data_IF_446603772761
#
_entry.id   IF_446603772761
#
_cell.length_a   1.000
_cell.length_b   1.000
_cell.length_c   1.000
_cell.angle_alpha   90.00
_cell.angle_beta   90.00
_cell.angle_gamma   90.00
#
_symmetry.space_group_name_H-M   'P 1'
#
loop_
_entity.id
_entity.type
_entity.pdbx_description
1 polymer ?
#
# COMPACT_ATOMS: atom_id res chain seq x y z
N UNK A 1 -37.02 46.80 35.96
CA UNK A 1 -36.12 45.81 35.65
C UNK A 1 -35.93 44.77 36.81
N UNK A 2 -37.04 43.88 36.76
CA UNK A 2 -37.66 42.74 37.29
C UNK A 2 -35.80 42.00 38.05
N UNK A 3 -35.89 41.78 39.47
CA UNK A 3 -34.55 41.28 39.67
C UNK A 3 -35.29 39.50 39.71
N UNK A 4 -34.44 39.03 38.33
CA UNK A 4 -34.74 37.37 38.72
C UNK A 4 -33.78 37.02 39.94
N UNK A 5 -35.07 35.92 40.59
CA UNK A 5 -34.80 35.43 42.08
C UNK A 5 -33.44 34.40 41.58
N UNK A 6 -32.64 34.41 42.63
CA UNK A 6 -31.44 33.59 42.71
C UNK A 6 -30.96 32.36 41.81
N UNK A 7 -32.14 31.75 42.16
CA UNK A 7 -32.09 30.15 41.88
C UNK A 7 -31.91 30.36 39.81
N UNK A 8 -32.85 31.20 39.23
CA UNK A 8 -33.30 31.27 38.05
C UNK A 8 -32.02 31.60 37.21
N UNK A 9 -30.87 32.80 38.06
CA UNK A 9 -29.33 33.18 37.37
C UNK A 9 -28.30 31.58 37.55
N UNK A 10 -28.46 31.13 39.10
CA UNK A 10 -27.99 29.69 39.04
C UNK A 10 -28.31 28.73 37.78
N UNK A 11 -29.48 28.51 37.63
CA UNK A 11 -29.91 27.81 36.49
C UNK A 11 -29.38 28.39 35.35
N UNK A 12 -29.22 29.35 34.86
CA UNK A 12 -28.98 29.82 33.35
C UNK A 12 -26.95 29.37 33.10
N UNK A 13 -26.92 30.29 34.48
CA UNK A 13 -25.18 29.75 34.74
C UNK A 13 -24.68 28.69 34.38
N UNK A 14 -25.85 27.37 35.08
CA UNK A 14 -25.25 26.19 34.78
C UNK A 14 -25.52 25.37 33.49
N UNK A 15 -26.90 26.09 32.65
CA UNK A 15 -26.96 25.77 31.38
C UNK A 15 -26.04 26.06 30.25
N UNK A 16 -25.49 27.33 30.60
CA UNK A 16 -24.04 27.67 29.79
C UNK A 16 -22.61 26.87 29.68
N UNK A 17 -22.49 26.40 31.12
CA UNK A 17 -21.27 25.32 31.35
C UNK A 17 -21.86 24.01 30.49
N UNK A 18 -23.22 23.51 30.82
CA UNK A 18 -23.33 22.34 29.96
C UNK A 18 -23.58 22.78 28.33
N UNK A 19 -23.65 23.72 28.35
CA UNK A 19 -23.90 23.82 26.52
C UNK A 19 -22.15 23.96 26.04
N UNK A 20 -21.90 24.72 26.68
CA UNK A 20 -19.88 24.68 26.80
C UNK A 20 -19.51 23.76 26.37
N UNK A 21 -19.80 22.17 27.28
CA UNK A 21 -19.39 20.84 27.06
C UNK A 21 -19.82 20.53 26.64
N UNK A 22 -20.81 20.46 25.86
CA UNK A 22 -21.60 19.52 24.87
C UNK A 22 -20.98 20.05 23.30
N UNK A 23 -20.63 21.35 23.46
CA UNK A 23 -19.89 22.12 22.24
C UNK A 23 -18.92 21.35 22.02
N UNK A 24 -18.20 21.81 22.94
CA UNK A 24 -16.72 20.84 23.10
C UNK A 24 -16.36 19.06 22.68
N UNK A 25 -17.53 18.94 23.50
CA UNK A 25 -17.68 17.15 23.04
C UNK A 25 -17.88 17.16 22.03
N UNK A 26 -18.79 17.30 21.03
CA UNK A 26 -19.06 17.27 19.63
C UNK A 26 -17.92 17.85 18.67
N UNK A 27 -16.87 18.90 19.05
CA UNK A 27 -15.78 19.16 18.34
C UNK A 27 -15.07 18.14 18.47
N UNK A 28 -14.75 17.45 19.55
CA UNK A 28 -13.65 16.61 19.87
C UNK A 28 -14.10 15.27 19.30
N UNK A 29 -15.19 14.92 19.25
CA UNK A 29 -15.82 13.37 18.42
C UNK A 29 -15.27 13.85 17.02
N UNK A 30 -15.79 15.15 16.32
CA UNK A 30 -15.72 14.94 14.61
C UNK A 30 -14.15 15.04 14.83
N UNK A 31 -13.50 15.65 15.31
CA UNK A 31 -12.18 15.61 14.95
C UNK A 31 -11.20 14.19 15.06
N UNK A 32 -11.85 13.81 16.13
CA UNK A 32 -11.77 12.11 15.95
C UNK A 32 -11.88 11.40 15.17
N UNK A 33 -13.09 11.27 14.35
CA UNK A 33 -13.80 10.52 13.40
C UNK A 33 -13.10 11.67 12.13
N UNK A 34 -12.17 12.89 12.11
CA UNK A 34 -11.90 12.99 10.61
C UNK A 34 -10.21 12.46 10.93
N UNK A 35 -9.89 12.71 11.54
CA UNK A 35 -8.02 11.86 12.36
C UNK A 35 -8.25 10.26 11.77
N UNK A 36 -9.51 9.67 12.05
CA UNK A 36 -9.59 8.19 11.95
C UNK A 36 -9.25 8.27 10.45
N UNK A 37 -10.23 8.42 10.02
CA UNK A 37 -10.30 8.67 8.48
C UNK A 37 -9.09 8.58 7.75
N UNK A 38 -8.34 9.97 8.26
CA UNK A 38 -7.22 10.77 7.49
C UNK A 38 -5.74 9.47 7.94
N UNK A 39 -6.01 8.71 9.09
CA UNK A 39 -4.73 8.12 9.56
C UNK A 39 -5.11 6.83 8.61
N UNK A 40 -6.80 6.01 8.92
CA UNK A 40 -6.84 4.84 7.53
C UNK A 40 -6.57 5.22 6.20
N UNK A 41 -6.51 6.26 5.54
CA UNK A 41 -6.54 6.78 4.21
C UNK A 41 -4.53 6.66 4.24
N UNK A 42 -4.41 7.39 5.24
CA UNK A 42 -2.33 7.66 5.01
C UNK A 42 -1.61 6.17 4.87
N UNK A 43 -2.33 5.00 5.89
CA UNK A 43 -1.68 3.53 6.39
C UNK A 43 -2.29 2.98 5.42
N UNK A 44 -3.70 2.75 4.94
CA UNK A 44 -4.01 1.93 3.70
C UNK A 44 -3.72 2.37 2.31
N UNK A 45 -3.79 4.14 1.90
CA UNK A 45 -4.06 4.48 1.28
C UNK A 45 -2.50 4.81 0.14
N UNK A 46 -1.34 4.47 0.55
CA UNK A 46 -0.42 4.95 0.02
C UNK A 46 0.88 4.53 0.45
N UNK A 47 1.12 4.14 1.30
CA UNK A 47 2.63 3.91 1.90
C UNK A 47 2.65 2.32 1.60
N UNK A 48 1.95 1.66 2.24
CA UNK A 48 1.96 -0.16 2.02
C UNK A 48 1.73 0.00 0.12
N UNK A 49 0.82 0.09 -0.61
CA UNK A 49 0.93 -0.30 -1.91
C UNK A 49 2.54 0.28 -2.26
N UNK A 50 3.08 1.82 -1.79
CA UNK A 50 4.33 1.81 -2.85
C UNK A 50 5.32 1.18 -2.30
N UNK A 51 5.51 0.43 -1.19
CA UNK A 51 6.57 -0.48 -0.69
C UNK A 51 6.57 -1.73 -1.29
N UNK A 52 5.20 -1.98 -1.55
CA UNK A 52 4.85 -3.43 -2.27
C UNK A 52 5.98 -3.08 -3.98
N UNK A 53 5.12 -2.05 -4.69
CA UNK A 53 5.48 -1.89 -5.90
C UNK A 53 7.37 -1.55 -5.89
N UNK A 54 7.86 -1.23 -4.94
CA UNK A 54 9.05 -0.62 -4.89
C UNK A 54 9.97 -1.88 -4.68
N UNK A 55 9.11 -3.13 -3.73
CA UNK A 55 10.04 -4.09 -3.61
C UNK A 55 9.86 -5.12 -4.84
N UNK A 56 8.54 -5.14 -5.79
CA UNK A 56 8.42 -5.79 -6.69
C UNK A 56 9.55 -5.46 -8.58
N UNK A 57 9.82 -4.69 -7.98
CA UNK A 57 10.46 -3.50 -9.28
C UNK A 57 12.07 -3.41 -8.39
N UNK A 58 12.18 -3.43 -7.52
CA UNK A 58 13.58 -4.09 -6.83
C UNK A 58 14.16 -5.35 -7.01
N UNK A 59 13.07 -6.66 -7.07
CA UNK A 59 13.05 -8.05 -7.65
C UNK A 59 13.18 -8.21 -9.09
N UNK A 60 13.12 -7.17 -9.66
CA UNK A 60 12.93 -7.50 -11.12
C UNK A 60 14.77 -7.23 -11.22
N UNK A 61 15.12 -5.96 -10.78
CA UNK A 61 16.72 -5.55 -10.74
C UNK A 61 17.39 -6.53 -10.56
N UNK A 62 17.34 -6.86 -9.35
CA UNK A 62 18.33 -6.86 -8.42
C UNK A 62 18.37 -8.95 -8.26
N UNK A 63 17.09 -9.86 -8.79
CA UNK A 63 17.26 -10.89 -8.65
C UNK A 63 17.01 -10.94 -10.28
N UNK A 64 16.41 -10.56 -11.12
CA UNK A 64 16.34 -10.88 -12.30
C UNK A 64 17.28 -10.79 -13.01
N UNK A 65 17.30 -9.21 -12.90
CA UNK A 65 18.96 -8.81 -14.31
C UNK A 65 19.71 -9.17 -13.55
N UNK A 66 20.43 -8.95 -12.77
CA UNK A 66 21.65 -9.65 -12.18
C UNK A 66 21.82 -10.83 -12.53
N UNK A 67 21.41 -11.89 -12.20
CA UNK A 67 21.18 -13.39 -12.00
C UNK A 67 21.18 -13.72 -13.99
N UNK A 68 21.10 -12.71 -14.75
CA UNK A 68 21.35 -12.74 -16.15
C UNK A 68 22.30 -12.65 -16.34
N UNK A 69 23.21 -11.69 -15.91
CA UNK A 69 24.78 -10.51 -16.29
C UNK A 69 25.47 -11.95 -15.90
N UNK A 70 25.34 -12.16 -14.26
CA UNK A 70 25.92 -13.13 -14.16
C UNK A 70 26.55 -14.46 -14.75
N UNK A 71 24.94 -15.10 -15.32
CA UNK A 71 24.61 -16.36 -16.24
C UNK A 71 25.68 -15.86 -17.76
N UNK A 72 25.60 -14.76 -18.12
CA UNK A 72 26.54 -14.42 -19.23
C UNK A 72 27.75 -14.61 -19.30
N UNK A 73 28.13 -13.76 -17.63
CA UNK A 73 29.62 -13.69 -17.36
C UNK A 73 30.11 -15.29 -17.25
N UNK A 74 29.28 -16.35 -17.14
CA UNK A 74 29.46 -17.71 -16.58
C UNK A 74 30.00 -17.66 -15.47
N UNK A 75 29.59 -17.54 -14.19
CA UNK A 75 29.14 -17.07 -12.95
C UNK A 75 28.94 -17.78 -12.21
N UNK A 76 27.72 -18.38 -12.90
CA UNK A 76 26.66 -19.50 -12.15
C UNK A 76 26.66 -20.39 -13.64
N UNK A 77 26.06 -21.32 -12.80
CA UNK A 77 25.75 -22.67 -14.36
C UNK A 77 24.14 -22.28 -14.62
N UNK A 78 24.12 -22.69 -15.77
CA UNK A 78 22.85 -22.91 -16.37
C UNK A 78 21.45 -23.56 -15.49
N UNK A 79 21.80 -24.31 -14.59
CA UNK A 79 20.73 -24.88 -14.14
C UNK A 79 20.48 -23.95 -12.82
N UNK A 80 21.48 -23.32 -12.22
CA UNK A 80 21.36 -22.45 -10.98
C UNK A 80 21.01 -20.85 -11.53
N UNK A 81 21.07 -20.28 -13.01
CA UNK A 81 20.28 -19.91 -13.36
C UNK A 81 19.33 -19.78 -13.77
N UNK A 82 18.83 -21.05 -14.54
CA UNK A 82 17.05 -21.60 -14.29
C UNK A 82 16.42 -21.76 -13.43
N UNK A 83 17.09 -22.25 -12.25
CA UNK A 83 16.40 -22.02 -11.21
C UNK A 83 16.12 -21.00 -10.20
N UNK A 84 17.12 -19.58 -10.48
CA UNK A 84 17.13 -18.46 -9.74
C UNK A 84 15.82 -17.65 -10.65
N UNK A 85 15.92 -17.35 -11.82
CA UNK A 85 15.16 -16.91 -12.57
C UNK A 85 13.20 -17.50 -11.96
N UNK A 86 13.45 -18.66 -12.65
CA UNK A 86 11.90 -19.46 -11.71
C UNK A 86 11.55 -18.90 -10.84
N UNK A 87 12.81 -18.91 -9.20
CA UNK A 87 12.34 -18.58 -7.99
C UNK A 87 12.01 -17.10 -7.94
N UNK A 88 13.00 -15.85 -8.56
CA UNK A 88 12.29 -14.77 -8.95
C UNK A 88 11.17 -14.45 -9.50
N UNK A 89 10.90 -15.11 -10.34
CA UNK A 89 9.78 -14.78 -10.79
C UNK A 89 8.35 -15.63 -10.01
N UNK A 90 7.86 -16.53 -9.47
CA UNK A 90 7.71 -17.21 -8.43
C UNK A 90 7.39 -15.97 -7.53
N UNK A 91 8.48 -15.44 -6.47
CA UNK A 91 8.47 -14.26 -5.86
C UNK A 91 7.37 -13.32 -6.22
N UNK A 92 8.03 -12.43 -7.60
CA UNK A 92 7.29 -11.12 -7.99
C UNK A 92 6.02 -11.64 -8.44
N UNK A 93 5.35 -12.69 -8.41
CA UNK A 93 4.08 -13.44 -8.91
C UNK A 93 3.29 -12.97 -7.58
N UNK A 94 4.10 -13.73 -6.01
CA UNK A 94 3.40 -13.65 -4.84
C UNK A 94 3.50 -12.28 -4.38
N UNK A 95 4.47 -11.61 -4.65
CA UNK A 95 4.52 -9.40 -4.38
C UNK A 95 3.18 -9.40 -4.40
N UNK A 96 3.13 -9.41 -6.27
CA UNK A 96 2.07 -9.42 -7.16
C UNK A 96 0.68 -9.25 -6.30
N UNK A 97 0.01 -10.83 -6.46
CA UNK A 97 -0.94 -11.45 -5.77
C UNK A 97 -1.14 -10.41 -4.57
N UNK A 98 -0.35 -10.63 -3.26
CA UNK A 98 -0.30 -9.87 -2.33
C UNK A 98 -0.82 -8.45 -2.11
N UNK A 99 -0.39 -7.69 -2.78
CA UNK A 99 -0.05 -6.25 -3.34
C UNK A 99 -1.86 -6.05 -3.82
N UNK A 100 -2.38 -6.93 -5.13
CA UNK A 100 -3.76 -7.18 -5.26
C UNK A 100 -4.83 -7.21 -4.48
N UNK A 101 -4.77 -8.09 -3.16
CA UNK A 101 -5.34 -8.56 -2.43
C UNK A 101 -5.87 -7.63 -1.35
N UNK A 102 -5.01 -6.31 -0.80
CA UNK A 102 -5.45 -4.76 -0.13
C UNK A 102 -6.62 -4.38 -1.33
N UNK A 103 -7.18 -3.36 -0.47
CA UNK A 103 -8.06 -2.46 -0.63
C UNK A 103 -7.49 -1.83 -1.76
N UNK A 104 -8.51 -1.23 -2.75
CA UNK A 104 -7.81 -0.22 -3.92
C UNK A 104 -8.75 0.77 -4.14
N UNK A 105 -8.40 2.26 -3.95
CA UNK A 105 -9.18 3.33 -4.85
C UNK A 105 -9.58 3.04 -6.26
N UNK A 106 -11.22 3.54 -6.12
CA UNK A 106 -11.45 3.71 -7.76
C UNK A 106 -10.59 4.42 -8.20
N UNK A 107 -9.59 5.20 -8.11
CA UNK A 107 -8.62 5.90 -8.72
C UNK A 107 -7.51 4.82 -9.07
N UNK A 108 -7.18 3.78 -8.97
CA UNK A 108 -5.99 2.88 -9.06
C UNK A 108 -6.20 1.92 -9.85
N UNK A 109 -7.97 1.85 -9.90
CA UNK A 109 -8.11 0.62 -11.57
C UNK A 109 -7.35 0.77 -12.62
N UNK A 110 -7.17 1.67 -12.94
CA UNK A 110 -6.65 1.64 -14.30
C UNK A 110 -4.90 1.32 -14.27
N UNK A 111 -4.78 1.73 -13.52
CA UNK A 111 -3.04 1.94 -13.01
C UNK A 111 -2.70 0.27 -13.15
N UNK A 112 -3.48 -0.43 -12.04
CA UNK A 112 -3.29 -2.20 -12.02
C UNK A 112 -3.53 -2.83 -13.13
N UNK A 113 -4.50 -3.10 -13.92
CA UNK A 113 -4.19 -3.22 -15.18
C UNK A 113 -3.48 -3.14 -16.21
N UNK A 114 -2.27 -1.95 -16.19
CA UNK A 114 -1.25 -1.88 -16.89
C UNK A 114 -0.45 -2.27 -16.33
N UNK A 115 0.08 -2.73 -15.00
CA UNK A 115 0.49 -3.30 -14.15
C UNK A 115 0.66 -4.58 -14.03
N UNK A 116 -0.63 -4.92 -14.44
CA UNK A 116 -0.60 -6.34 -14.65
C UNK A 116 -0.06 -6.61 -15.90
N UNK A 117 -0.31 -6.55 -17.17
CA UNK A 117 0.19 -6.42 -18.40
C UNK A 117 1.65 -5.99 -18.43
N UNK A 118 2.09 -5.57 -17.99
CA UNK A 118 3.79 -4.84 -17.83
C UNK A 118 4.30 -5.97 -17.26
N UNK A 119 3.87 -6.23 -15.92
CA UNK A 119 4.44 -7.71 -15.16
C UNK A 119 4.28 -8.90 -15.75
N UNK A 120 3.46 -9.28 -16.99
CA UNK A 120 2.95 -10.63 -17.42
C UNK A 120 3.96 -10.47 -18.82
N UNK A 121 4.33 -9.15 -19.35
CA UNK A 121 5.18 -8.85 -20.07
C UNK A 121 6.43 -9.60 -20.00
N UNK A 122 7.33 -9.36 -18.88
CA UNK A 122 8.31 -8.76 -18.52
C UNK A 122 8.56 -10.63 -17.91
N UNK A 123 7.52 -11.10 -17.31
CA UNK A 123 7.51 -12.80 -16.94
C UNK A 123 8.48 -13.33 -18.59
N UNK A 124 6.97 -13.18 -19.45
CA UNK A 124 7.30 -13.52 -20.64
C UNK A 124 9.27 -13.74 -21.08
N UNK A 125 9.23 -12.49 -21.12
CA UNK A 125 10.64 -12.12 -21.01
C UNK A 125 11.34 -12.71 -20.41
N UNK A 126 11.67 -12.71 -19.00
CA UNK A 126 12.79 -14.23 -18.35
C UNK A 126 11.89 -15.23 -18.64
N UNK A 127 11.13 -15.55 -19.05
CA UNK A 127 11.01 -16.78 -19.07
C UNK A 127 11.75 -17.52 -20.51
N UNK A 128 11.06 -16.59 -21.67
CA UNK A 128 12.24 -16.92 -22.93
C UNK A 128 13.65 -16.45 -22.72
N UNK A 129 13.95 -16.26 -22.25
CA UNK A 129 15.78 -15.50 -21.90
C UNK A 129 16.47 -17.27 -20.69
N UNK A 130 15.51 -17.35 -19.78
CA UNK A 130 16.04 -18.80 -18.94
C UNK A 130 15.83 -20.54 -19.62
N UNK A 131 14.81 -20.18 -21.08
CA UNK A 131 14.55 -21.34 -21.80
C UNK A 131 16.13 -21.24 -23.05
N UNK A 132 17.09 -20.08 -23.01
CA UNK A 132 17.83 -20.09 -23.56
C UNK A 132 19.19 -21.43 -23.01
N UNK A 133 19.13 -20.89 -21.45
CA UNK A 133 19.94 -21.77 -20.62
C UNK A 133 19.81 -23.26 -20.69
N UNK A 134 18.42 -23.84 -20.93
CA UNK A 134 17.74 -25.20 -21.11
C UNK A 134 18.50 -25.88 -22.30
N UNK A 135 19.09 -24.96 -23.17
CA UNK A 135 19.12 -25.55 -24.81
C UNK A 135 20.54 -25.78 -24.89
N UNK A 136 21.48 -25.63 -24.28
CA UNK A 136 23.13 -25.85 -23.97
C UNK A 136 23.02 -27.06 -22.81
#
# INVERSE_FOLDING_TARGET
MESLKLKTKLLYLLMSVALGLLVVGFVGYYNLLTMKRNVDTLYFGSMIPLTELAAINTAYHHELESNVYRWQGKVISDDEFARNITLGLTNIDQMWANYLSHHKRPEETPYIAYTDKRINTIKRYFEEVRSLASSY
#
